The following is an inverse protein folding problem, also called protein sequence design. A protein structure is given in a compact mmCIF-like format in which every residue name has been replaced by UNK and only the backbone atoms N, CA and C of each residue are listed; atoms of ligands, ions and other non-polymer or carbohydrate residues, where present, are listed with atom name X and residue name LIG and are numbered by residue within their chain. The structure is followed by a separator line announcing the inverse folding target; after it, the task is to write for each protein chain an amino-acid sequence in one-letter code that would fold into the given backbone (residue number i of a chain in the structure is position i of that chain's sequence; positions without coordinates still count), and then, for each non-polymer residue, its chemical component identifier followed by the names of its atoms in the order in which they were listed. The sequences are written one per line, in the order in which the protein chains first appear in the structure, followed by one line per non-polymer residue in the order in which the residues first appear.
data_IF_087977019696
#
_entry.id   IF_087977019696
#
_cell.length_a   1.000
_cell.length_b   1.000
_cell.length_c   1.000
_cell.angle_alpha   90.00
_cell.angle_beta   90.00
_cell.angle_gamma   90.00
#
_symmetry.space_group_name_H-M   'P 1'
#
loop_
_entity.id
_entity.type
_entity.pdbx_description
1 polymer ?
#
# COMPACT_ATOMS: atom_id res chain seq x y z
N UNK A 1 -7.17 -48.26 -47.46
CA UNK A 1 -8.30 -47.07 -48.48
C UNK A 1 -8.75 -46.56 -46.71
N UNK A 2 -8.39 -45.62 -45.86
CA UNK A 2 -8.68 -45.51 -44.94
C UNK A 2 -9.88 -44.36 -45.24
N UNK A 3 -11.18 -44.45 -44.25
CA UNK A 3 -11.79 -43.77 -44.43
C UNK A 3 -11.87 -42.24 -43.34
N UNK A 4 -11.83 -41.43 -44.01
CA UNK A 4 -11.40 -39.91 -43.02
C UNK A 4 -12.68 -39.97 -42.45
N UNK A 5 -12.53 -40.29 -40.89
CA UNK A 5 -13.73 -40.35 -40.07
C UNK A 5 -13.96 -39.07 -39.76
N UNK A 6 -15.68 -38.19 -40.04
CA UNK A 6 -15.43 -36.47 -39.94
C UNK A 6 -15.79 -36.94 -38.04
N UNK A 7 -16.12 -37.51 -37.48
CA UNK A 7 -16.96 -36.93 -35.83
C UNK A 7 -15.50 -37.00 -35.10
N UNK A 8 -14.67 -37.87 -35.69
CA UNK A 8 -13.48 -37.64 -34.57
C UNK A 8 -11.97 -36.53 -34.78
N UNK A 9 -12.29 -36.01 -36.31
CA UNK A 9 -11.64 -34.75 -36.61
C UNK A 9 -12.47 -33.67 -36.15
N UNK A 10 -14.06 -33.78 -36.18
CA UNK A 10 -14.83 -32.39 -35.29
C UNK A 10 -14.11 -32.24 -34.00
N UNK A 11 -14.21 -33.51 -33.51
CA UNK A 11 -14.54 -33.31 -32.28
C UNK A 11 -12.84 -32.99 -31.39
N UNK A 12 -11.66 -33.34 -32.12
CA UNK A 12 -10.65 -32.92 -32.34
C UNK A 12 -10.29 -31.11 -31.93
N UNK A 13 -11.57 -30.52 -33.19
CA UNK A 13 -11.61 -28.84 -33.30
C UNK A 13 -12.35 -28.34 -32.34
N UNK A 14 -13.63 -29.41 -31.78
CA UNK A 14 -13.96 -28.60 -30.89
C UNK A 14 -13.13 -28.48 -29.36
N UNK A 15 -12.43 -29.92 -28.88
CA UNK A 15 -11.51 -29.94 -28.23
C UNK A 15 -10.32 -28.53 -27.65
N UNK A 16 -9.67 -28.72 -29.38
CA UNK A 16 -9.11 -27.28 -29.41
C UNK A 16 -9.62 -26.16 -29.29
N UNK A 17 -10.70 -25.67 -29.45
CA UNK A 17 -11.62 -24.39 -29.73
C UNK A 17 -11.73 -24.02 -28.00
N UNK A 18 -12.11 -25.36 -26.95
CA UNK A 18 -12.34 -25.54 -26.10
C UNK A 18 -11.28 -25.10 -25.26
N UNK A 19 -9.89 -25.20 -25.33
CA UNK A 19 -8.90 -25.11 -25.00
C UNK A 19 -8.65 -23.32 -25.19
N UNK A 20 -8.45 -23.20 -26.31
CA UNK A 20 -8.17 -22.05 -26.70
C UNK A 20 -9.29 -20.66 -25.90
N UNK A 21 -10.46 -21.03 -25.75
CA UNK A 21 -11.36 -20.27 -24.66
C UNK A 21 -10.86 -20.33 -23.68
N UNK A 22 -10.15 -21.22 -23.24
CA UNK A 22 -10.18 -21.50 -21.84
C UNK A 22 -8.63 -20.81 -21.15
N UNK A 23 -8.01 -20.80 -22.06
CA UNK A 23 -6.54 -20.10 -22.16
C UNK A 23 -6.59 -18.50 -22.38
N UNK A 24 -7.21 -18.01 -23.36
CA UNK A 24 -8.04 -16.88 -22.96
C UNK A 24 -8.58 -16.18 -21.92
N UNK A 25 -9.53 -17.23 -21.13
CA UNK A 25 -10.30 -16.95 -20.09
C UNK A 25 -9.26 -16.62 -18.96
N UNK A 26 -8.57 -17.25 -18.90
CA UNK A 26 -6.95 -18.06 -17.71
C UNK A 26 -6.31 -16.37 -18.14
N UNK A 27 -5.65 -16.03 -19.31
CA UNK A 27 -5.36 -14.88 -19.39
C UNK A 27 -6.13 -13.23 -19.35
N UNK A 28 -7.40 -13.16 -19.36
CA UNK A 28 -8.05 -12.46 -19.04
C UNK A 28 -8.40 -12.23 -17.40
N UNK A 29 -8.41 -13.36 -17.03
CA UNK A 29 -8.41 -13.54 -15.17
C UNK A 29 -6.93 -12.61 -14.77
N UNK A 30 -6.01 -13.25 -15.40
CA UNK A 30 -4.38 -12.83 -14.93
C UNK A 30 -4.49 -11.16 -15.02
N UNK A 31 -4.60 -10.92 -15.95
CA UNK A 31 -5.03 -9.38 -16.39
C UNK A 31 -5.80 -8.34 -15.31
N UNK A 32 -7.14 -9.11 -14.88
CA UNK A 32 -7.95 -8.17 -14.19
C UNK A 32 -7.00 -8.50 -12.82
N UNK A 33 -6.70 -9.41 -12.31
CA UNK A 33 -5.93 -9.66 -10.96
C UNK A 33 -4.90 -8.61 -10.75
N UNK A 34 -3.76 -8.45 -12.23
CA UNK A 34 -3.14 -7.39 -11.95
C UNK A 34 -2.93 -6.42 -11.88
N UNK A 35 -4.13 -5.60 -12.40
CA UNK A 35 -4.95 -4.58 -12.66
C UNK A 35 -5.34 -4.34 -11.36
N UNK A 36 -6.32 -5.20 -10.66
CA UNK A 36 -6.49 -5.14 -9.41
C UNK A 36 -5.86 -4.75 -7.94
N UNK A 37 -4.72 -5.49 -7.84
CA UNK A 37 -3.60 -5.48 -7.01
C UNK A 37 -2.85 -3.64 -7.53
N UNK A 38 -2.88 -3.48 -8.83
CA UNK A 38 -2.08 -2.44 -8.71
C UNK A 38 -2.99 -1.36 -8.39
N UNK A 39 -3.88 -1.14 -8.42
CA UNK A 39 -5.44 0.02 -7.59
C UNK A 39 -5.27 -0.08 -6.83
N UNK A 40 -5.54 -1.12 -6.34
CA UNK A 40 -5.16 -1.70 -4.35
C UNK A 40 -4.16 -0.86 -3.79
N UNK A 41 -2.39 -1.03 -4.35
CA UNK A 41 -1.54 -0.89 -3.71
C UNK A 41 -1.08 0.92 -4.11
N UNK A 42 -1.54 1.31 -5.06
CA UNK A 42 -1.65 2.46 -5.35
C UNK A 42 -2.10 3.66 -4.50
N UNK A 43 -3.53 3.02 -4.31
CA UNK A 43 -4.38 3.71 -3.53
C UNK A 43 -3.86 3.61 -2.00
N UNK A 44 -3.59 2.23 -1.43
CA UNK A 44 -2.95 2.24 -0.07
C UNK A 44 -1.52 3.54 0.00
N UNK A 45 -0.51 3.20 -1.01
CA UNK A 45 0.63 4.52 -1.30
C UNK A 45 -0.28 5.67 -0.84
N UNK A 46 -0.75 6.18 -1.79
CA UNK A 46 -1.80 7.72 -1.47
C UNK A 46 -2.26 7.91 -0.86
N UNK A 47 -3.10 6.88 0.06
CA UNK A 47 -3.42 7.38 1.21
C UNK A 47 -2.67 7.66 2.47
N UNK A 48 -1.56 6.83 2.28
CA UNK A 48 -0.64 6.73 3.43
C UNK A 48 0.19 8.33 3.16
N UNK A 49 1.05 8.78 1.85
CA UNK A 49 1.21 9.87 1.74
C UNK A 49 0.56 11.06 2.42
N UNK A 50 -0.75 11.44 2.14
CA UNK A 50 -1.80 12.13 2.95
C UNK A 50 -1.70 11.91 4.33
N UNK A 51 -1.84 10.65 4.65
CA UNK A 51 -1.46 10.61 6.26
C UNK A 51 -0.50 10.65 6.86
N UNK A 52 0.98 10.57 6.54
CA UNK A 52 2.29 11.15 6.30
C UNK A 52 2.26 12.24 6.64
N UNK A 53 2.03 13.52 5.57
CA UNK A 53 1.48 14.49 5.64
C UNK A 53 1.21 15.27 6.83
N UNK A 54 -0.15 14.88 7.57
CA UNK A 54 -1.32 15.25 8.19
C UNK A 54 -0.24 14.86 9.32
N UNK A 55 0.58 13.48 9.78
CA UNK A 55 1.59 13.06 11.21
C UNK A 55 2.59 14.36 11.13
N UNK A 56 3.57 14.53 10.17
CA UNK A 56 4.26 15.78 9.84
C UNK A 56 3.69 17.31 10.60
N UNK A 57 2.36 17.53 10.26
CA UNK A 57 1.91 18.59 10.78
C UNK A 57 1.52 18.82 12.34
N UNK A 58 0.90 17.65 12.20
CA UNK A 58 0.76 17.21 14.42
C UNK A 58 1.77 17.00 14.86
N UNK A 59 3.08 16.45 14.43
CA UNK A 59 4.31 16.82 14.56
C UNK A 59 4.95 18.22 15.27
N UNK A 60 4.42 18.83 14.28
CA UNK A 60 5.49 20.18 14.72
C UNK A 60 4.42 21.00 15.32
N UNK A 61 2.86 21.09 15.28
CA UNK A 61 2.34 21.66 16.22
C UNK A 61 2.97 21.08 17.69
N UNK A 62 3.03 19.80 17.91
CA UNK A 62 3.75 19.04 18.83
C UNK A 62 5.23 19.47 19.64
N UNK A 63 5.92 19.69 18.68
CA UNK A 63 6.74 20.42 19.11
C UNK A 63 6.78 21.93 19.28
N UNK A 64 6.14 22.95 18.92
CA UNK A 64 5.72 24.51 19.34
C UNK A 64 5.17 23.96 20.23
N UNK A 65 4.25 23.31 20.89
CA UNK A 65 3.61 22.96 22.23
C UNK A 65 4.62 23.01 23.20
N UNK A 66 5.44 21.75 22.77
CA UNK A 66 6.77 21.54 23.93
C UNK A 66 7.60 22.32 24.17
N UNK A 67 8.27 23.45 23.21
CA UNK A 67 9.13 24.77 23.69
C UNK A 67 8.08 25.84 23.73
N UNK A 68 6.84 26.06 23.91
CA UNK A 68 6.01 27.47 24.40
C UNK A 68 5.97 26.14 26.09
N UNK A 69 5.64 25.68 26.30
CA UNK A 69 5.55 24.96 28.01
C UNK A 69 6.88 25.20 28.08
N UNK A 70 8.38 25.01 27.76
CA UNK A 70 9.41 25.27 28.39
C UNK A 70 9.64 26.78 28.70
N UNK A 71 9.31 27.41 27.61
CA UNK A 71 9.59 28.44 27.92
C UNK A 71 8.81 29.39 29.25
N UNK A 72 7.07 28.80 29.12
CA UNK A 72 6.22 29.11 30.40
C UNK A 72 6.89 28.62 31.93
N UNK A 73 7.58 27.34 31.25
CA UNK A 73 7.94 26.90 32.90
C UNK A 73 9.58 27.46 33.27
N UNK A 74 10.14 28.12 31.90
CA UNK A 74 11.66 28.46 32.60
C UNK A 74 11.02 30.24 33.35
N UNK A 75 9.54 30.73 33.03
CA UNK A 75 9.64 32.08 33.16
C UNK A 75 8.53 31.99 34.78
N UNK A 76 8.66 30.84 35.12
CA UNK A 76 8.09 30.39 36.04
C UNK A 76 6.46 30.69 36.30
N UNK A 77 5.84 30.99 35.20
CA UNK A 77 4.43 30.60 34.72
C UNK A 77 3.79 29.28 34.46
N UNK A 78 4.25 27.89 34.26
CA UNK A 78 3.24 27.00 34.52
C UNK A 78 5.20 25.79 34.91
N UNK A 79 4.54 24.71 35.15
CA UNK A 79 5.01 23.52 36.39
C UNK A 79 5.68 22.69 34.96
N UNK A 80 6.56 22.52 35.54
CA UNK A 80 6.81 21.22 35.02
C UNK A 80 7.05 19.91 34.78
N UNK A 81 5.47 19.86 35.34
CA UNK A 81 4.58 18.53 34.64
C UNK A 81 4.03 19.32 33.39
N UNK A 82 3.88 20.10 33.05
CA UNK A 82 3.55 20.99 31.50
C UNK A 82 4.12 20.51 30.89
N UNK A 83 5.65 20.57 31.02
CA UNK A 83 7.07 20.62 29.65
C UNK A 83 7.24 18.96 29.71
N UNK A 84 6.51 17.97 30.71
CA UNK A 84 7.18 17.03 30.52
C UNK A 84 5.47 15.94 29.80
N UNK A 85 3.85 16.64 30.30
CA UNK A 85 3.04 16.00 29.13
C UNK A 85 3.48 16.54 27.60
N UNK A 86 4.06 17.68 27.51
CA UNK A 86 3.91 17.92 25.93
C UNK A 86 5.36 17.50 25.02
N UNK A 87 6.40 17.14 25.85
CA UNK A 87 7.48 16.23 25.74
C UNK A 87 7.27 15.11 25.31
N UNK A 88 5.98 14.73 26.24
CA UNK A 88 5.23 13.22 25.78
C UNK A 88 4.30 13.02 24.72
N UNK A 89 3.58 14.08 24.43
CA UNK A 89 3.35 14.49 23.02
C UNK A 89 3.90 14.22 22.26
N UNK A 90 4.99 15.23 21.93
CA UNK A 90 5.95 15.24 20.99
C UNK A 90 6.22 14.20 20.59
N UNK A 91 7.05 13.48 21.63
CA UNK A 91 7.97 11.91 21.20
C UNK A 91 6.07 11.08 20.86
N UNK A 92 5.08 11.06 20.83
CA UNK A 92 4.09 10.24 20.42
C UNK A 92 3.86 10.77 19.30
N UNK A 93 3.62 11.61 18.94
CA UNK A 93 3.88 12.50 17.10
C UNK A 93 5.14 11.77 16.40
N UNK A 94 6.34 11.95 17.00
CA UNK A 94 7.42 11.28 16.51
C UNK A 94 7.79 9.93 16.36
N UNK A 95 6.74 9.49 16.99
CA UNK A 95 6.85 8.20 16.84
C UNK A 95 5.46 7.72 15.93
N UNK A 96 4.82 8.19 15.52
CA UNK A 96 3.58 7.84 14.89
C UNK A 96 4.07 8.27 13.67
N UNK A 97 4.87 9.33 13.45
CA UNK A 97 5.49 9.71 11.85
C UNK A 97 6.25 8.92 11.60
N UNK A 98 7.41 8.42 12.06
CA UNK A 98 8.43 7.13 11.98
C UNK A 98 7.86 5.70 11.65
N UNK A 99 6.11 5.40 12.32
CA UNK A 99 5.96 4.74 11.62
C UNK A 99 5.04 4.88 10.55
N UNK A 100 4.58 5.92 9.76
CA UNK A 100 4.29 6.18 8.63
C UNK A 100 5.33 5.98 7.66
N UNK A 101 6.56 6.53 7.75
CA UNK A 101 7.52 7.06 6.84
C UNK A 101 7.94 5.25 6.47
N UNK A 102 7.55 4.18 7.56
CA UNK A 102 8.09 2.72 6.93
C UNK A 102 6.76 2.46 6.23
N UNK A 103 5.50 2.64 6.68
CA UNK A 103 4.65 2.41 5.74
C UNK A 103 4.61 2.71 4.52
N UNK A 104 4.83 3.94 4.56
CA UNK A 104 4.66 4.89 2.78
C UNK A 104 5.62 4.13 2.14
N UNK A 105 7.29 3.73 2.52
CA UNK A 105 8.53 2.80 2.31
C UNK A 105 7.65 1.12 1.85
N UNK A 106 6.53 1.02 2.42
CA UNK A 106 6.15 -0.59 2.44
C UNK A 106 5.72 -0.59 1.44
N UNK A 107 4.00 0.36 1.04
CA UNK A 107 3.29 0.98 0.25
C UNK A 107 4.48 0.90 -0.73
N UNK A 108 5.25 1.31 -1.07
CA UNK A 108 5.75 1.82 -2.18
C UNK A 108 6.29 0.56 -2.94
N UNK A 109 7.12 -0.32 -2.22
CA UNK A 109 7.54 -1.49 -2.37
C UNK A 109 6.44 -2.20 -3.12
N UNK A 110 5.35 -2.49 -2.39
CA UNK A 110 3.93 -3.46 -2.81
C UNK A 110 3.77 -2.79 -4.12
N UNK A 111 3.51 -1.36 -4.43
CA UNK A 111 3.13 -1.17 -5.39
C UNK A 111 3.91 -1.27 -6.78
N UNK A 112 5.84 -1.22 -6.66
CA UNK A 112 6.37 -1.71 -7.36
C UNK A 112 6.77 -3.32 -7.87
N UNK A 113 6.31 -3.85 -6.89
CA UNK A 113 6.05 -5.56 -7.21
C UNK A 113 4.45 -5.52 -7.67
N UNK A 114 3.53 -4.91 -7.41
CA UNK A 114 2.31 -5.43 -8.37
C UNK A 114 2.41 -4.58 -9.68
N UNK A 115 3.01 -3.45 -10.10
CA UNK A 115 3.34 -3.31 -11.73
C UNK A 115 4.35 -4.11 -12.12
N UNK A 116 5.19 -4.34 -11.43
CA UNK A 116 6.32 -5.90 -12.36
C UNK A 116 5.75 -6.77 -12.59
N UNK A 117 4.63 -7.12 -12.35
CA UNK A 117 3.47 -7.93 -12.22
C UNK A 117 3.45 -9.40 -11.17
N UNK A 118 4.14 -8.50 -10.12
CA UNK A 118 4.34 -9.40 -8.89
C UNK A 118 5.63 -10.33 -9.35
N UNK A 119 6.44 -10.70 -8.38
CA UNK A 119 7.26 -11.42 -7.86
C UNK A 119 6.85 -12.42 -8.34
N UNK A 120 7.19 -13.57 -9.18
CA UNK A 120 6.83 -14.86 -9.65
C UNK A 120 6.46 -15.62 -8.10
N UNK A 121 5.29 -15.83 -7.41
CA UNK A 121 5.33 -16.81 -6.63
C UNK A 121 5.30 -17.79 -7.23
N UNK A 122 6.15 -18.86 -8.39
CA UNK A 122 6.33 -19.92 -8.52
C UNK A 122 6.40 -21.11 -7.24
#
# INVERSE_FOLDING_TARGET
WSFVNPGVSRARVERADALSRAALANFDQTVLVALQETETALSDYAHELDRQTALQAARDHAATAARLSRLRFEAGADSFLSVLDAERTLASADAQLAASDALVTTYQISLFKALAGGWDEG
#
